data_IF_670518397691
#
_entry.id   IF_670518397691
#
_cell.length_a   1.000
_cell.length_b   1.000
_cell.length_c   1.000
_cell.angle_alpha   90.00
_cell.angle_beta   90.00
_cell.angle_gamma   90.00
#
_symmetry.space_group_name_H-M   'P 1'
#
loop_
_entity.id
_entity.type
_entity.pdbx_description
1 polymer ?
#
# COMPACT_ATOMS: atom_id res chain seq x y z
N UNK A 1 -12.92 -4.10 -20.69
CA UNK A 1 -12.11 -3.12 -20.88
C UNK A 1 -11.32 -3.60 -19.48
N UNK A 2 -9.68 -3.67 -19.30
CA UNK A 2 -9.05 -4.40 -18.54
C UNK A 2 -8.67 -2.93 -17.41
N UNK A 3 -9.51 -3.40 -16.07
CA UNK A 3 -9.52 -2.25 -14.89
C UNK A 3 -8.76 -3.07 -13.82
N UNK A 4 -7.81 -2.32 -12.93
CA UNK A 4 -6.91 -2.69 -12.37
C UNK A 4 -7.27 -1.47 -11.14
N UNK A 5 -6.72 -2.40 -10.00
CA UNK A 5 -7.49 -1.12 -8.33
C UNK A 5 -6.87 -1.70 -7.77
N UNK A 6 -5.49 -0.75 -7.12
CA UNK A 6 -4.63 -0.80 -6.50
C UNK A 6 -5.08 -1.26 -4.56
N UNK A 7 -4.38 -2.02 -4.49
CA UNK A 7 -4.66 -2.38 -2.75
C UNK A 7 -4.29 -1.22 -1.67
N UNK A 8 -2.80 -1.19 -1.40
CA UNK A 8 -2.54 -0.24 -0.77
C UNK A 8 -2.37 1.19 -1.11
N UNK A 9 -3.24 1.67 0.22
CA UNK A 9 -3.87 3.01 -0.27
C UNK A 9 -4.90 3.38 -0.78
N UNK A 10 -5.57 2.22 -1.41
CA UNK A 10 -7.03 2.54 -2.00
C UNK A 10 -8.12 1.78 -1.30
N UNK A 11 -7.37 0.66 -0.61
CA UNK A 11 -8.49 -0.62 0.01
C UNK A 11 -8.09 -0.71 1.10
N UNK A 12 -6.74 -0.94 1.29
CA UNK A 12 -6.23 -1.14 2.18
C UNK A 12 -5.20 -0.15 2.73
N UNK A 13 -5.15 0.14 4.38
CA UNK A 13 -4.36 1.33 5.01
C UNK A 13 -3.14 0.41 5.67
N UNK A 14 -2.03 0.46 4.89
CA UNK A 14 -0.80 -0.20 5.25
C UNK A 14 -0.23 0.40 6.57
N UNK A 15 -0.09 2.01 5.78
CA UNK A 15 0.49 2.85 6.49
C UNK A 15 0.28 3.17 7.72
N UNK A 16 -1.19 3.19 8.51
CA UNK A 16 -1.43 3.16 9.84
C UNK A 16 -0.96 1.57 10.85
N UNK A 17 -1.40 0.84 9.98
CA UNK A 17 -0.69 -0.56 10.90
C UNK A 17 0.53 -0.11 10.82
N UNK A 18 1.39 0.09 9.89
CA UNK A 18 2.71 -0.22 9.76
C UNK A 18 3.12 1.18 11.03
N UNK A 19 2.60 2.44 11.32
CA UNK A 19 3.21 2.90 12.23
C UNK A 19 2.11 2.37 13.55
N UNK A 20 0.98 1.65 13.90
CA UNK A 20 0.61 1.10 14.91
C UNK A 20 1.45 0.05 15.68
N UNK A 21 2.59 -0.55 14.80
CA UNK A 21 3.62 -1.68 14.95
C UNK A 21 4.92 -1.46 14.98
N UNK A 22 5.29 -0.28 14.47
CA UNK A 22 6.56 0.31 14.92
C UNK A 22 6.18 1.51 16.21
N UNK A 23 5.26 1.84 16.40
CA UNK A 23 5.28 2.41 17.69
C UNK A 23 5.34 1.44 19.32
N UNK A 24 4.66 0.24 18.70
CA UNK A 24 4.62 -0.73 19.21
C UNK A 24 5.61 -1.67 20.22
N UNK A 25 6.49 -1.43 18.81
CA UNK A 25 7.94 -2.76 18.94
C UNK A 25 8.90 -1.97 19.12
N UNK A 26 9.45 -0.62 18.31
CA UNK A 26 10.26 0.09 18.64
C UNK A 26 10.30 1.63 19.23
N UNK A 27 9.47 2.15 19.40
CA UNK A 27 9.35 3.04 20.24
C UNK A 27 8.34 3.17 21.52
N UNK A 28 7.84 1.80 22.37
CA UNK A 28 7.27 1.74 23.69
C UNK A 28 8.28 1.47 24.64
N UNK A 29 8.73 1.64 26.09
CA UNK A 29 9.30 0.76 26.93
C UNK A 29 9.20 -0.93 26.74
N UNK A 30 10.38 -1.36 26.73
CA UNK A 30 10.67 -2.65 26.73
C UNK A 30 10.57 -3.78 25.21
N UNK A 31 10.66 -3.16 24.49
CA UNK A 31 10.81 -3.33 22.96
C UNK A 31 12.25 -3.73 22.44
N UNK A 32 13.28 -3.62 23.70
CA UNK A 32 14.40 -3.73 23.30
C UNK A 32 15.16 -5.00 22.60
N UNK A 33 14.16 -6.24 22.16
CA UNK A 33 14.93 -7.30 21.35
C UNK A 33 14.54 -7.41 19.63
N UNK A 34 13.54 -6.37 19.72
CA UNK A 34 13.29 -6.26 18.56
C UNK A 34 13.92 -5.08 17.80
N UNK A 35 14.14 -4.37 18.38
CA UNK A 35 15.01 -2.58 18.03
C UNK A 35 16.48 -3.27 17.62
N UNK A 36 17.39 -4.27 18.39
CA UNK A 36 18.74 -4.64 17.85
C UNK A 36 18.76 -5.82 17.20
N UNK A 37 19.89 -5.54 16.67
CA UNK A 37 20.78 -7.04 16.09
C UNK A 37 22.16 -7.70 16.45
N UNK A 38 22.42 -8.39 16.28
CA UNK A 38 23.68 -8.80 17.04
C UNK A 38 24.64 -8.44 15.51
N UNK A 39 25.65 -7.42 15.71
CA UNK A 39 26.90 -7.04 15.17
C UNK A 39 27.92 -8.33 15.10
N UNK A 40 28.03 -9.03 14.61
CA UNK A 40 28.93 -9.83 15.04
C UNK A 40 30.92 -9.72 14.74
N UNK A 41 30.77 -8.38 13.84
CA UNK A 41 31.92 -7.78 13.47
C UNK A 41 32.44 -6.88 14.77
N UNK A 42 31.11 -6.31 15.85
CA UNK A 42 31.61 -5.86 16.81
C UNK A 42 31.70 -6.23 18.18
N UNK A 43 30.99 -7.73 17.60
CA UNK A 43 30.28 -9.02 19.37
C UNK A 43 29.58 -7.74 19.89
N UNK A 44 28.77 -6.93 19.35
CA UNK A 44 27.49 -6.16 20.18
C UNK A 44 26.53 -6.10 19.46
N UNK A 45 25.19 -5.55 20.53
CA UNK A 45 24.16 -5.45 19.69
C UNK A 45 23.93 -3.95 19.80
N UNK A 46 23.56 -4.47 18.26
CA UNK A 46 23.46 -2.47 17.71
C UNK A 46 22.21 -2.21 17.76
N UNK A 47 21.38 -0.73 17.93
CA UNK A 47 20.12 -0.41 17.84
C UNK A 47 19.71 -0.32 15.95
N UNK A 48 18.58 -0.57 15.77
CA UNK A 48 18.20 -0.45 14.30
C UNK A 48 17.52 0.88 14.07
N UNK A 49 17.52 1.38 15.42
CA UNK A 49 17.40 2.83 14.88
C UNK A 49 18.03 3.80 14.88
N UNK A 50 18.42 5.52 14.68
CA UNK A 50 18.85 6.13 14.43
C UNK A 50 19.33 7.02 16.33
N UNK A 51 20.11 7.27 17.04
CA UNK A 51 20.48 7.98 18.06
C UNK A 51 19.29 9.32 18.39
N UNK A 52 19.19 9.58 17.34
CA UNK A 52 18.53 10.99 17.68
C UNK A 52 17.35 11.23 17.48
N UNK A 53 16.04 10.25 17.31
CA UNK A 53 14.96 10.21 17.33
C UNK A 53 14.38 9.74 18.07
N UNK A 54 14.16 9.62 19.49
CA UNK A 54 13.46 9.37 20.59
C UNK A 54 12.58 10.45 21.02
N UNK A 55 12.49 11.73 19.96
CA UNK A 55 11.57 12.64 20.08
C UNK A 55 10.40 12.58 19.29
N UNK A 56 10.10 11.74 18.67
CA UNK A 56 8.84 11.46 17.55
C UNK A 56 8.26 10.28 18.13
N UNK A 57 6.95 10.69 18.63
CA UNK A 57 6.15 10.05 18.39
C UNK A 57 5.33 10.43 16.79
N UNK A 58 5.03 8.93 16.57
CA UNK A 58 4.20 8.82 15.00
C UNK A 58 2.94 9.42 15.16
N UNK A 59 2.75 10.50 15.47
CA UNK A 59 1.21 11.04 15.03
C UNK A 59 0.90 11.83 13.68
N UNK A 60 2.24 11.39 12.97
CA UNK A 60 2.16 12.26 11.54
C UNK A 60 1.71 11.54 10.40
N UNK A 61 0.63 12.05 9.76
CA UNK A 61 0.28 10.94 8.42
C UNK A 61 1.70 10.58 7.32
N UNK A 62 1.92 10.20 6.79
CA UNK A 62 2.95 9.59 5.89
C UNK A 62 2.82 10.96 4.89
N UNK A 63 3.53 11.79 4.47
CA UNK A 63 3.14 12.71 3.49
C UNK A 63 4.76 12.45 2.43
N UNK A 64 4.94 11.43 2.42
CA UNK A 64 6.19 10.90 1.36
C UNK A 64 6.24 9.66 1.37
N UNK A 65 6.56 8.70 0.36
CA UNK A 65 7.13 8.11 -0.13
C UNK A 65 8.38 7.32 0.71
N UNK A 66 9.29 8.11 1.35
CA UNK A 66 10.55 7.88 1.92
C UNK A 66 10.48 7.67 2.93
N UNK A 67 10.02 6.18 2.94
CA UNK A 67 9.67 5.79 4.52
C UNK A 67 10.66 5.49 5.23
N UNK A 68 11.80 5.15 5.01
CA UNK A 68 13.30 5.24 5.86
C UNK A 68 13.31 6.60 6.65
N UNK A 69 13.11 7.61 5.88
CA UNK A 69 13.01 8.77 7.19
C UNK A 69 11.47 8.88 7.82
N UNK A 70 10.60 8.77 7.35
CA UNK A 70 8.76 8.10 8.45
C UNK A 70 9.29 7.82 9.27
N UNK A 71 9.95 6.15 9.39
CA UNK A 71 9.74 5.30 10.09
C UNK A 71 11.32 5.42 10.93
N UNK A 72 12.36 6.42 10.55
CA UNK A 72 13.73 6.47 11.36
C UNK A 72 14.50 5.19 11.02
N UNK A 73 14.24 4.36 10.51
CA UNK A 73 15.28 3.39 9.88
C UNK A 73 16.74 3.56 9.51
N UNK A 74 17.59 3.03 9.75
CA UNK A 74 18.95 3.71 9.52
C UNK A 74 19.24 3.35 7.87
N UNK A 75 18.76 2.35 7.51
CA UNK A 75 19.08 1.68 6.20
C UNK A 75 17.66 1.32 5.47
N UNK A 76 17.85 1.12 4.18
CA UNK A 76 16.56 0.49 3.56
C UNK A 76 16.47 -1.00 3.84
N UNK A 77 17.05 -1.46 4.62
CA UNK A 77 17.61 -3.40 4.83
C UNK A 77 16.83 -3.17 5.99
N UNK A 78 16.60 -2.39 6.67
CA UNK A 78 15.90 -2.44 7.89
C UNK A 78 14.29 -2.12 7.88
N UNK A 79 14.38 -1.14 7.08
CA UNK A 79 12.63 -0.93 6.39
C UNK A 79 12.56 -2.21 5.91
N UNK A 80 13.25 -2.88 4.91
CA UNK A 80 12.69 -3.99 4.46
C UNK A 80 12.31 -5.00 5.30
N UNK A 81 13.11 -5.31 6.34
CA UNK A 81 13.17 -6.60 6.92
C UNK A 81 12.17 -6.07 7.96
N UNK A 82 11.46 -5.06 8.26
CA UNK A 82 10.24 -4.49 9.44
C UNK A 82 9.32 -4.89 8.54
N UNK A 83 8.64 -4.42 6.80
CA UNK A 83 7.57 -4.79 6.45
C UNK A 83 7.65 -6.65 5.85
N UNK A 84 8.84 -6.63 5.27
CA UNK A 84 8.90 -8.48 4.57
C UNK A 84 9.34 -9.33 5.65
N UNK A 85 9.80 -9.16 6.66
CA UNK A 85 10.39 -10.30 7.10
C UNK A 85 9.82 -10.40 8.71
N UNK A 86 9.74 -9.37 9.45
CA UNK A 86 9.55 -9.23 11.01
C UNK A 86 7.88 -9.53 11.15
N UNK A 87 7.04 -8.43 10.12
CA UNK A 87 5.93 -7.96 10.15
C UNK A 87 4.97 -8.46 9.27
N UNK A 88 5.01 -9.05 8.56
CA UNK A 88 4.40 -8.91 7.04
C UNK A 88 3.03 -9.62 7.42
N UNK A 89 2.94 -10.25 8.22
CA UNK A 89 1.02 -10.77 8.48
C UNK A 89 0.83 -9.29 9.13
N UNK A 90 1.29 -9.22 9.91
CA UNK A 90 0.97 -8.19 11.10
C UNK A 90 0.56 -6.95 10.16
N UNK A 91 1.63 -6.72 9.44
CA UNK A 91 1.10 -5.17 8.31
C UNK A 91 0.40 -5.50 7.47
N UNK A 92 0.14 -6.55 6.64
CA UNK A 92 -0.20 -6.68 5.55
C UNK A 92 -1.56 -7.63 5.13
N UNK A 93 -1.79 -8.44 6.71
CA UNK A 93 -2.60 -9.66 6.94
C UNK A 93 -3.78 -8.42 7.64
N UNK A 94 -3.41 -8.07 8.66
CA UNK A 94 -4.25 -7.12 9.79
C UNK A 94 -4.06 -5.82 9.94
N UNK A 95 -3.40 -5.34 8.37
CA UNK A 95 -4.20 -3.74 8.66
C UNK A 95 -5.98 -3.81 8.31
N UNK A 96 -6.32 -2.44 8.68
CA UNK A 96 -7.65 -2.01 8.41
C UNK A 96 -7.82 -1.81 6.92
N UNK A 97 -9.26 -1.75 6.66
CA UNK A 97 -9.63 -1.12 5.09
C UNK A 97 -9.65 0.71 5.24
N UNK A 98 -9.30 0.92 4.22
CA UNK A 98 -9.46 2.51 4.14
C UNK A 98 -10.92 2.85 4.81
N UNK A 99 -11.85 2.65 4.92
CA UNK A 99 -13.10 2.90 4.98
C UNK A 99 -14.07 1.93 5.46
N UNK A 100 -14.54 2.05 7.01
CA UNK A 100 -15.71 0.68 6.76
C UNK A 100 -16.93 0.10 6.22
N UNK A 101 -16.78 0.87 4.84
CA UNK A 101 -17.63 -0.16 3.79
C UNK A 101 -16.95 -0.44 2.81
N UNK A 102 -15.97 0.07 2.37
CA UNK A 102 -14.59 -0.35 1.33
C UNK A 102 -14.78 -1.82 0.62
N UNK A 103 -14.87 -2.29 1.35
CA UNK A 103 -15.23 -3.48 0.71
C UNK A 103 -17.26 -3.87 0.11
N UNK A 104 -17.94 -3.44 0.73
CA UNK A 104 -19.34 -3.93 0.44
C UNK A 104 -18.66 -2.74 -0.82
N UNK A 105 -18.20 -1.61 -1.04
CA UNK A 105 -18.18 -0.79 -2.22
C UNK A 105 -18.00 -1.39 -3.30
N UNK A 106 -16.34 -2.21 -2.60
CA UNK A 106 -15.69 -3.00 -3.91
C UNK A 106 -16.47 -4.35 -4.40
N UNK A 107 -17.39 -4.52 -3.52
CA UNK A 107 -18.05 -5.87 -3.88
C UNK A 107 -19.11 -5.73 -4.48
N UNK A 108 -19.85 -4.75 -4.68
CA UNK A 108 -20.77 -3.92 -5.40
C UNK A 108 -20.24 -3.57 -6.40
N UNK A 109 -19.26 -2.89 -6.78
CA UNK A 109 -18.35 -2.46 -8.09
C UNK A 109 -18.24 -3.60 -8.94
N UNK A 110 -17.72 -4.69 -8.35
CA UNK A 110 -16.87 -5.88 -9.32
C UNK A 110 -18.29 -6.24 -9.64
N UNK A 111 -19.66 -6.71 -8.61
CA UNK A 111 -20.99 -7.11 -9.27
C UNK A 111 -21.43 -6.39 -10.60
N UNK A 112 -21.39 -4.97 -10.10
CA UNK A 112 -21.84 -4.40 -11.58
C UNK A 112 -21.19 -4.23 -13.17
N UNK A 113 -19.75 -4.47 -12.54
CA UNK A 113 -18.92 -4.26 -13.71
C UNK A 113 -18.55 -5.32 -14.33
N UNK A 114 -18.45 -6.35 -13.91
CA UNK A 114 -17.94 -7.78 -14.08
C UNK A 114 -18.06 -8.79 -15.37
N UNK A 115 -19.28 -8.33 -15.75
CA UNK A 115 -19.98 -8.92 -16.94
C UNK A 115 -19.51 -8.21 -18.24
N UNK A 116 -19.09 -6.85 -18.18
CA UNK A 116 -18.33 -6.63 -19.72
C UNK A 116 -16.85 -6.03 -19.20
N UNK A 117 -16.47 -5.64 -18.01
CA UNK A 117 -14.74 -6.03 -17.79
C UNK A 117 -14.40 -6.59 -16.79
N UNK A 118 -13.21 -7.36 -17.34
CA UNK A 118 -12.26 -7.53 -16.02
C UNK A 118 -11.47 -6.63 -15.39
N UNK A 119 -11.90 -6.86 -13.77
CA UNK A 119 -11.29 -6.35 -12.82
C UNK A 119 -10.01 -7.25 -12.08
N UNK A 120 -9.52 -6.35 -11.97
CA UNK A 120 -8.41 -7.05 -10.72
C UNK A 120 -7.65 -6.19 -9.53
N UNK A 121 -7.19 -6.78 -8.84
CA UNK A 121 -6.63 -6.43 -7.75
C UNK A 121 -5.26 -6.64 -8.29
N UNK A 122 -4.22 -5.58 -7.78
CA UNK A 122 -3.09 -5.29 -8.26
C UNK A 122 -2.48 -4.90 -6.62
N UNK A 123 -1.09 -4.87 -6.22
CA UNK A 123 -0.46 -5.05 -5.54
C UNK A 123 0.97 -4.83 -5.27
N UNK A 124 1.86 -3.48 -4.72
CA UNK A 124 3.07 -3.71 -4.79
C UNK A 124 3.29 -4.44 -3.34
N UNK A 125 3.88 -6.09 -3.58
CA UNK A 125 4.30 -6.79 -3.09
C UNK A 125 5.24 -7.75 -3.17
N UNK A 126 5.93 -8.59 -2.21
CA UNK A 126 6.88 -9.16 -2.73
C UNK A 126 7.09 -10.55 -0.97
N UNK A 127 7.49 -11.53 -1.57
CA UNK A 127 7.78 -12.52 -0.63
C UNK A 127 6.72 -12.89 0.83
N UNK A 128 6.93 -12.48 1.67
CA UNK A 128 6.23 -13.25 2.95
C UNK A 128 4.64 -12.19 2.99
N UNK A 129 4.80 -10.70 2.00
CA UNK A 129 3.82 -10.51 2.13
C UNK A 129 2.20 -10.92 1.45
N UNK A 130 2.61 -11.26 0.23
CA UNK A 130 1.72 -12.09 -0.34
C UNK A 130 1.13 -12.66 0.29
N UNK A 131 1.04 -14.16 0.59
CA UNK A 131 0.59 -14.65 1.08
C UNK A 131 -0.57 -14.05 2.63
N UNK A 132 0.11 -13.03 3.01
CA UNK A 132 -0.63 -11.51 4.55
C UNK A 132 -1.89 -11.29 3.64
N UNK A 133 -1.57 -10.73 2.48
CA UNK A 133 -2.25 -10.04 1.25
C UNK A 133 -3.59 -10.98 0.95
N UNK A 134 -3.27 -12.29 0.66
CA UNK A 134 -4.47 -13.21 0.78
C UNK A 134 -5.64 -13.38 1.90
N UNK A 135 -4.51 -13.54 2.84
CA UNK A 135 -5.28 -13.22 4.41
C UNK A 135 -6.05 -12.17 4.42
N UNK A 136 -5.78 -10.99 4.00
CA UNK A 136 -6.35 -9.20 4.16
C UNK A 136 -7.35 -9.64 3.19
N UNK A 137 -7.77 -10.15 1.96
CA UNK A 137 -8.79 -9.99 1.19
C UNK A 137 -9.62 -11.13 1.52
N UNK A 138 -9.35 -12.19 1.94
CA UNK A 138 -10.26 -13.42 2.31
C UNK A 138 -10.88 -12.51 3.77
N UNK A 139 -10.26 -12.26 4.45
CA UNK A 139 -10.33 -11.97 5.94
C UNK A 139 -11.72 -10.42 5.70
N UNK A 140 -12.05 -9.94 4.64
CA UNK A 140 -12.67 -9.21 4.26
C UNK A 140 -14.24 -9.21 3.58
N UNK A 141 -13.71 -10.52 2.64
CA UNK A 141 -14.52 -11.27 1.93
C UNK A 141 -14.50 -10.55 0.52
N UNK A 142 -13.68 -10.18 0.02
CA UNK A 142 -12.93 -9.98 -1.65
C UNK A 142 -13.71 -10.91 -2.86
N UNK A 143 -14.96 -10.21 -3.53
CA UNK A 143 -15.00 -10.87 -4.29
C UNK A 143 -13.95 -10.87 -5.67
N UNK A 144 -13.63 -10.15 -5.42
CA UNK A 144 -12.52 -10.11 -6.84
C UNK A 144 -11.68 -11.17 -6.74
N UNK A 145 -11.58 -11.85 -7.93
CA UNK A 145 -10.98 -13.16 -7.88
C UNK A 145 -9.43 -12.80 -8.69
N UNK A 146 -9.14 -12.24 -9.08
CA UNK A 146 -8.03 -11.65 -10.12
C UNK A 146 -7.06 -10.92 -9.01
N UNK A 147 -5.42 -11.02 -8.84
CA UNK A 147 -5.02 -10.70 -8.12
C UNK A 147 -3.65 -10.49 -8.90
N UNK A 148 -2.58 -10.04 -9.29
CA UNK A 148 -1.51 -9.65 -9.94
C UNK A 148 -0.75 -9.00 -8.73
N UNK A 149 0.79 -9.53 -8.51
CA UNK A 149 1.50 -8.59 -7.52
C UNK A 149 2.77 -8.23 -8.16
N UNK A 150 3.16 -7.50 -7.93
CA UNK A 150 4.28 -6.36 -8.62
C UNK A 150 5.16 -5.75 -7.84
N UNK A 151 6.53 -5.43 -8.37
CA UNK A 151 7.15 -4.73 -7.64
C UNK A 151 7.94 -3.58 -8.46
N UNK A 152 8.71 -2.70 -7.67
CA UNK A 152 9.39 -1.89 -8.84
C UNK A 152 10.30 -2.40 -10.10
N UNK A 153 10.64 -3.50 -10.32
CA UNK A 153 11.16 -3.82 -11.62
C UNK A 153 9.63 -4.35 -12.16
N UNK A 154 8.79 -4.41 -12.10
CA UNK A 154 7.82 -4.82 -12.76
C UNK A 154 6.45 -3.76 -12.81
N UNK A 155 6.57 -2.78 -12.44
CA UNK A 155 5.71 -2.04 -12.42
C UNK A 155 4.98 -1.12 -14.32
N UNK A 156 6.24 -1.49 -15.39
CA UNK A 156 5.71 -0.81 -16.25
C UNK A 156 5.09 -2.02 -16.99
N UNK A 157 5.40 -2.81 -16.56
CA UNK A 157 4.43 -4.59 -17.27
C UNK A 157 3.09 -4.59 -16.68
N UNK A 158 2.75 -4.18 -15.61
CA UNK A 158 1.79 -4.05 -14.84
C UNK A 158 0.30 -2.63 -15.62
N UNK A 159 1.45 -1.62 -15.84
CA UNK A 159 1.03 -0.45 -16.16
C UNK A 159 0.49 -0.41 -17.34
N UNK A 160 1.37 -1.30 -18.58
CA UNK A 160 1.00 -2.24 -20.03
C UNK A 160 -0.34 -2.71 -19.94
N UNK A 161 -0.69 -4.03 -18.89
CA UNK A 161 -1.03 -4.85 -18.99
C UNK A 161 -3.09 -4.42 -18.92
N UNK A 162 -3.06 -2.93 -18.51
CA UNK A 162 -4.23 -2.63 -17.99
C UNK A 162 -4.89 -1.29 -18.89
N UNK A 163 -6.12 -0.69 -18.97
CA UNK A 163 -7.10 -0.03 -19.68
C UNK A 163 -7.16 1.29 -18.49
N UNK A 164 -7.27 1.22 -17.33
CA UNK A 164 -7.72 1.69 -16.56
C UNK A 164 -7.15 1.37 -15.80
N UNK A 165 -6.43 2.48 -14.67
CA UNK A 165 -5.37 1.70 -12.99
C UNK A 165 -6.37 2.56 -11.87
N UNK A 166 -6.68 2.39 -11.15
CA UNK A 166 -7.13 3.20 -9.85
C UNK A 166 -5.76 3.08 -8.61
N UNK A 167 -5.39 3.92 -8.51
CA UNK A 167 -3.90 3.44 -7.65
C UNK A 167 -3.58 5.25 -6.74
N UNK A 168 -3.52 5.06 -5.32
CA UNK A 168 -2.72 6.27 -5.22
C UNK A 168 -0.65 6.14 -4.72
N UNK A 169 -0.48 5.09 -5.58
CA UNK A 169 1.27 5.09 -5.77
C UNK A 169 1.93 5.97 -6.83
N UNK A 170 2.61 6.65 -5.45
CA UNK A 170 3.44 7.51 -6.91
C UNK A 170 4.18 7.04 -8.25
N UNK A 171 4.74 5.72 -7.78
CA UNK A 171 5.88 5.12 -9.11
C UNK A 171 4.35 4.83 -9.82
N UNK A 172 3.22 4.48 -9.39
CA UNK A 172 2.43 4.44 -10.96
C UNK A 172 1.92 5.60 -11.68
N UNK A 173 1.77 6.52 -10.90
CA UNK A 173 1.38 8.27 -11.18
C UNK A 173 2.20 8.56 -12.32
N UNK A 174 3.55 8.36 -12.07
CA UNK A 174 4.65 9.10 -12.95
C UNK A 174 4.63 8.12 -14.09
N UNK A 175 3.76 7.34 -14.40
CA UNK A 175 4.21 6.30 -15.68
C UNK A 175 2.66 6.86 -16.54
N UNK A 176 2.08 7.77 -15.74
CA UNK A 176 1.24 8.10 -16.32
C UNK A 176 1.93 9.22 -17.31
N UNK A 177 1.12 8.13 -19.00
CA UNK A 177 0.83 8.51 -20.52
C UNK A 177 -0.26 8.77 -21.02
N UNK A 178 -0.89 9.64 -21.95
CA UNK A 178 -1.73 9.95 -22.14
C UNK A 178 -2.60 8.75 -23.10
N UNK A 179 -1.90 7.86 -23.02
CA UNK A 179 -2.74 6.63 -23.91
C UNK A 179 -3.78 5.52 -22.68
N UNK A 180 -3.16 6.09 -21.42
CA UNK A 180 -4.37 5.14 -20.54
C UNK A 180 -5.12 6.09 -19.52
N UNK A 181 -5.90 5.61 -18.88
CA UNK A 181 -6.66 6.16 -17.67
C UNK A 181 -6.14 5.92 -16.24
N UNK A 182 -5.53 6.63 -16.13
CA UNK A 182 -5.28 6.38 -14.24
C UNK A 182 -5.95 7.25 -13.46
N UNK A 183 -6.74 6.94 -12.79
CA UNK A 183 -7.77 7.08 -11.64
C UNK A 183 -6.77 7.24 -10.33
N UNK A 184 -6.46 8.61 -9.63
CA UNK A 184 -5.62 8.74 -8.68
C UNK A 184 -6.63 9.11 -7.15
N UNK A 185 -6.42 7.85 -6.04
CA UNK A 185 -7.08 8.28 -5.17
C UNK A 185 -5.90 9.12 -4.64
N UNK A 186 -6.32 10.57 -3.90
CA UNK A 186 -5.69 10.96 -3.05
C UNK A 186 -5.31 10.61 -1.84
N UNK A 187 -3.95 11.28 -1.58
CA UNK A 187 -3.92 11.07 -0.63
C UNK A 187 -2.56 11.71 -0.03
N UNK A 188 -2.08 11.85 1.43
CA UNK A 188 -1.11 12.95 1.74
C UNK A 188 0.52 13.05 1.42
N UNK A 189 0.46 11.59 0.72
CA UNK A 189 1.91 11.25 0.24
C UNK A 189 1.92 10.85 -1.34
N UNK A 190 0.74 11.58 -2.01
CA UNK A 190 0.97 11.72 -3.32
C UNK A 190 0.22 13.20 -3.76
N UNK A 191 0.10 14.25 -3.03
CA UNK A 191 -0.44 15.35 -3.65
C UNK A 191 0.15 16.30 -4.58
N UNK A 192 1.35 16.14 -4.63
CA UNK A 192 1.97 16.45 -5.63
C UNK A 192 1.78 16.29 -7.09
N UNK A 193 1.27 14.68 -7.48
CA UNK A 193 1.09 14.09 -8.62
C UNK A 193 -0.41 14.51 -8.85
N UNK A 194 -0.76 15.06 -9.85
CA UNK A 194 -1.81 15.65 -10.77
C UNK A 194 -2.10 14.39 -11.46
N UNK A 195 -3.76 14.14 -11.64
CA UNK A 195 -4.22 12.78 -12.54
C UNK A 195 -5.40 13.75 -13.20
N UNK A 196 -6.09 13.66 -14.67
CA UNK A 196 -7.08 13.52 -15.42
C UNK A 196 -8.38 13.80 -14.07
N UNK A 197 -8.51 12.16 -13.77
CA UNK A 197 -9.30 11.57 -12.89
C UNK A 197 -8.78 11.58 -11.30
N UNK A 198 -9.56 12.21 -10.56
CA UNK A 198 -9.15 11.96 -8.84
C UNK A 198 -9.99 11.69 -8.17
N UNK A 199 -10.18 11.05 -7.36
CA UNK A 199 -11.02 10.56 -6.01
C UNK A 199 -10.41 10.64 -4.55
N UNK A 200 -11.16 10.82 -3.98
CA UNK A 200 -10.98 11.00 -2.35
C UNK A 200 -11.13 9.35 -2.06
N UNK A 201 -12.00 8.69 -2.48
CA UNK A 201 -11.95 7.19 -1.91
C UNK A 201 -12.87 6.53 -3.48
N UNK A 202 -12.76 5.11 -2.95
CA UNK A 202 -13.74 3.88 -3.53
C UNK A 202 -14.74 4.64 -3.61
N UNK A 203 -15.54 5.19 -3.50
CA UNK A 203 -17.33 5.02 -3.39
C UNK A 203 -17.38 5.88 -4.59
N UNK A 204 -16.39 6.77 -5.05
CA UNK A 204 -16.29 7.95 -6.41
C UNK A 204 -15.84 7.23 -7.66
N UNK A 205 -15.69 5.94 -7.11
CA UNK A 205 -14.92 5.18 -8.66
C UNK A 205 -15.97 5.08 -9.70
N UNK A 206 -17.15 4.36 -9.33
CA UNK A 206 -18.23 4.44 -10.32
C UNK A 206 -18.96 5.84 -11.20
N UNK A 207 -19.13 6.61 -10.37
CA UNK A 207 -19.12 7.96 -11.26
C UNK A 207 -17.63 8.47 -12.10
N UNK A 208 -16.83 8.30 -11.88
CA UNK A 208 -15.83 8.40 -12.64
C UNK A 208 -15.70 7.11 -13.93
N UNK A 209 -15.47 6.27 -13.55
CA UNK A 209 -15.70 5.31 -14.85
C UNK A 209 -17.40 5.51 -15.82
N UNK A 210 -18.56 5.88 -15.06
CA UNK A 210 -19.46 5.99 -15.73
C UNK A 210 -18.75 7.60 -17.01
N UNK A 211 -17.84 8.10 -16.31
CA UNK A 211 -17.84 9.99 -17.26
C UNK A 211 -16.54 9.19 -18.25
N UNK A 212 -15.70 8.27 -17.72
CA UNK A 212 -14.98 7.68 -19.18
C UNK A 212 -15.11 6.78 -19.66
N UNK A 213 -16.37 6.02 -19.75
CA UNK A 213 -17.29 5.22 -21.00
C UNK A 213 -17.96 5.95 -21.67
N UNK A 214 -18.25 7.14 -21.49
CA UNK A 214 -19.24 8.29 -22.42
C UNK A 214 -18.05 9.31 -23.62
N UNK A 215 -16.65 8.51 -23.61
CA UNK A 215 -16.14 9.42 -24.19
C UNK A 215 -15.29 8.81 -25.25
#
# INVERSE_FOLDING_TARGET
MKIAIDLNGVIRDIFLKSEQIYTKYFLEEGSNEINSYYDSEKEEWVSKLDDDDFEYGLNLPVTSMNLIEHFKFKNTEDLYDFFYIDFPMQIFGHSPSMGANTFNILNDLYIDLRDENEITIISDEIGKSKPATLFFLSKYGCLIENINFYSKITIEKIYDSFDIIVTSNPDLLLLDNKDKKIIKVKTTYNSEFKSEYEINDISELQTVLNTINKI
#
